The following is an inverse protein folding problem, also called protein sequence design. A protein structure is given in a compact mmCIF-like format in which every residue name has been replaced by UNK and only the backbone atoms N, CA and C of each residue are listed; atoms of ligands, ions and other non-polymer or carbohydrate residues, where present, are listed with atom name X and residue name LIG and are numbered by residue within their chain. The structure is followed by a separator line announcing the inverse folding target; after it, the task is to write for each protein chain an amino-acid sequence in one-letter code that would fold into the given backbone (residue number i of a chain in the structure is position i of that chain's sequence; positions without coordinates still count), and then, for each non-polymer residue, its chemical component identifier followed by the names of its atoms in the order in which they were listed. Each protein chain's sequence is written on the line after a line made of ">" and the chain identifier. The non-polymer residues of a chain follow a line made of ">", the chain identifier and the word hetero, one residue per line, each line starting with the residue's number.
data_IF_310305435929
#
_entry.id   IF_310305435929
#
_cell.length_a   1.000
_cell.length_b   1.000
_cell.length_c   1.000
_cell.angle_alpha   90.00
_cell.angle_beta   90.00
_cell.angle_gamma   90.00
#
_symmetry.space_group_name_H-M   'P 1'
#
loop_
_entity.id
_entity.type
_entity.pdbx_description
1 polymer ?
#
# COMPACT_ATOMS: atom_id res chain seq x y z
N UNK A 1 3.45 31.74 -0.26
CA UNK A 1 3.88 32.63 -0.99
C UNK A 1 5.62 32.27 -0.82
N UNK A 2 5.98 32.21 -2.48
CA UNK A 2 7.33 31.72 -2.33
C UNK A 2 8.19 32.18 -2.91
N UNK A 3 9.32 32.97 -2.86
CA UNK A 3 10.10 33.94 -3.72
C UNK A 3 10.83 33.08 -4.19
N UNK A 4 11.03 33.11 -5.79
CA UNK A 4 12.00 33.28 -6.40
C UNK A 4 12.95 34.08 -6.23
N UNK A 5 14.36 33.77 -6.11
CA UNK A 5 15.27 34.63 -6.59
C UNK A 5 16.30 33.75 -7.80
N UNK A 6 16.32 34.89 -8.69
CA UNK A 6 17.12 34.65 -9.94
C UNK A 6 18.73 35.05 -9.30
N UNK A 7 19.47 34.29 -9.60
CA UNK A 7 20.72 35.08 -9.82
C UNK A 7 21.48 34.52 -10.73
N UNK A 8 22.41 35.64 -11.10
CA UNK A 8 22.55 36.36 -12.38
C UNK A 8 24.16 35.09 -12.88
N UNK A 9 24.28 34.77 -13.89
CA UNK A 9 25.26 33.96 -14.69
C UNK A 9 26.56 35.16 -15.14
N UNK A 10 27.68 34.54 -14.71
CA UNK A 10 29.08 35.53 -15.00
C UNK A 10 29.53 33.93 -15.73
N UNK A 11 30.36 34.34 -17.15
CA UNK A 11 31.14 33.66 -17.45
C UNK A 11 32.58 33.22 -16.78
N UNK A 12 32.66 32.16 -16.39
CA UNK A 12 33.91 31.70 -15.78
C UNK A 12 34.41 30.54 -16.48
N UNK A 13 35.78 31.04 -16.79
CA UNK A 13 37.02 30.17 -18.18
C UNK A 13 36.42 28.81 -17.16
N UNK A 14 36.58 28.06 -17.95
CA UNK A 14 36.75 26.22 -18.11
C UNK A 14 38.32 25.85 -18.37
N UNK A 15 38.75 25.47 -16.91
CA UNK A 15 39.89 24.79 -17.14
C UNK A 15 39.29 23.47 -16.92
N UNK A 16 39.66 22.82 -17.86
CA UNK A 16 39.35 21.30 -18.20
C UNK A 16 40.40 20.43 -17.46
N UNK A 17 40.44 20.09 -16.08
CA UNK A 17 41.08 19.76 -14.69
C UNK A 17 40.74 17.83 -15.56
N UNK A 18 41.14 17.38 -16.29
CA UNK A 18 40.93 15.69 -16.31
C UNK A 18 41.95 15.38 -15.03
N UNK A 19 40.93 14.52 -14.15
CA UNK A 19 41.23 13.53 -12.84
C UNK A 19 41.03 12.13 -13.48
N UNK A 20 42.47 11.57 -13.39
CA UNK A 20 42.29 10.01 -14.08
C UNK A 20 42.11 9.71 -12.71
N UNK A 21 40.62 9.54 -12.24
CA UNK A 21 40.41 8.75 -10.96
C UNK A 21 40.51 7.60 -11.17
N UNK A 22 41.39 6.95 -10.83
CA UNK A 22 41.51 5.31 -11.17
C UNK A 22 40.59 4.46 -10.55
N UNK A 23 39.71 4.07 -10.93
CA UNK A 23 38.66 3.52 -10.17
C UNK A 23 39.58 2.12 -9.42
N UNK A 24 39.53 1.93 -8.75
CA UNK A 24 39.43 1.16 -7.84
C UNK A 24 38.15 0.01 -7.70
N UNK A 25 37.16 -0.21 -8.43
CA UNK A 25 36.84 -1.14 -8.53
C UNK A 25 37.05 -2.11 -7.42
N UNK A 26 36.94 -1.61 -6.06
CA UNK A 26 36.30 -2.53 -4.83
C UNK A 26 35.30 -3.14 -5.14
N UNK A 27 35.30 -4.75 -5.83
CA UNK A 27 34.06 -5.29 -5.99
C UNK A 27 34.45 -5.68 -4.65
N UNK A 28 33.06 -5.22 -3.74
CA UNK A 28 32.54 -5.57 -2.75
C UNK A 28 32.33 -7.28 -2.31
N UNK A 29 33.19 -7.78 -1.65
CA UNK A 29 33.00 -9.42 -1.66
C UNK A 29 31.76 -9.82 -2.18
N UNK A 30 31.58 -10.61 -3.39
CA UNK A 30 29.91 -10.51 -3.52
C UNK A 30 29.44 -11.89 -2.43
N UNK A 31 28.51 -11.52 -1.96
CA UNK A 31 27.58 -12.76 -0.93
C UNK A 31 27.60 -13.81 -1.69
N UNK A 32 28.68 -14.70 -1.77
CA UNK A 32 29.12 -15.81 -2.07
C UNK A 32 29.35 -17.35 -0.96
N UNK A 33 29.10 -16.23 -0.31
CA UNK A 33 28.39 -16.29 1.52
C UNK A 33 27.10 -16.80 2.26
N UNK A 34 26.45 -15.70 1.38
CA UNK A 34 25.44 -15.71 1.90
C UNK A 34 24.65 -17.08 2.13
N UNK A 35 24.80 -17.63 3.27
CA UNK A 35 23.87 -18.97 3.81
C UNK A 35 22.39 -18.25 4.31
N UNK A 36 22.07 -18.46 3.21
CA UNK A 36 20.42 -17.32 4.03
C UNK A 36 19.68 -18.17 4.24
N UNK A 37 19.48 -19.54 4.36
CA UNK A 37 18.68 -20.67 5.24
C UNK A 37 19.57 -20.46 6.56
N UNK A 38 20.65 -20.67 6.57
CA UNK A 38 21.23 -20.23 8.18
C UNK A 38 20.97 -19.06 8.85
N UNK A 39 20.63 -18.07 8.24
CA UNK A 39 19.75 -16.41 8.34
C UNK A 39 18.40 -16.41 8.91
N UNK A 40 17.80 -17.22 8.16
CA UNK A 40 16.92 -17.48 8.53
C UNK A 40 16.60 -18.26 9.53
N UNK A 41 17.35 -19.55 9.91
CA UNK A 41 17.35 -20.24 11.15
C UNK A 41 17.39 -19.23 12.33
N UNK A 42 18.29 -18.50 12.16
CA UNK A 42 19.17 -17.36 13.46
C UNK A 42 18.07 -16.71 13.56
N UNK A 43 17.24 -15.98 12.33
CA UNK A 43 16.31 -15.31 13.46
C UNK A 43 15.25 -16.11 13.86
N UNK A 44 14.80 -17.10 13.66
CA UNK A 44 14.01 -18.71 14.42
C UNK A 44 13.83 -18.20 15.66
N UNK A 45 15.17 -17.95 16.26
CA UNK A 45 15.92 -18.74 17.43
C UNK A 45 15.35 -18.03 18.54
N UNK A 46 15.19 -16.54 17.74
CA UNK A 46 14.36 -15.10 18.98
C UNK A 46 13.37 -15.13 18.89
N UNK A 47 12.30 -14.82 20.24
CA UNK A 47 10.73 -14.67 20.48
C UNK A 47 10.03 -14.28 19.30
N UNK A 48 9.09 -14.56 18.99
CA UNK A 48 8.19 -14.48 18.16
C UNK A 48 7.96 -12.53 17.31
N UNK A 49 8.03 -11.84 18.27
CA UNK A 49 8.08 -10.38 17.12
C UNK A 49 8.98 -10.44 16.88
N UNK A 50 10.54 -10.46 17.68
CA UNK A 50 11.83 -10.06 16.97
C UNK A 50 11.83 -11.09 15.93
N UNK A 51 11.74 -12.40 15.91
CA UNK A 51 11.87 -13.07 14.08
C UNK A 51 11.17 -12.77 13.28
N UNK A 52 10.19 -11.97 13.58
CA UNK A 52 9.22 -11.39 12.21
C UNK A 52 10.53 -9.89 11.97
N UNK A 53 10.73 -9.28 12.98
CA UNK A 53 11.99 -7.65 13.05
C UNK A 53 12.93 -8.53 12.06
N UNK A 54 13.40 -9.77 12.61
CA UNK A 54 15.03 -9.86 12.02
C UNK A 54 14.81 -10.15 10.59
N UNK A 55 13.50 -10.97 10.52
CA UNK A 55 13.45 -11.92 8.83
C UNK A 55 13.24 -10.74 7.99
N UNK A 56 12.24 -9.58 8.45
CA UNK A 56 12.13 -7.79 7.74
C UNK A 56 13.43 -7.43 7.59
N UNK A 57 14.74 -7.73 8.43
CA UNK A 57 16.22 -6.83 8.30
C UNK A 57 16.85 -7.90 7.14
N UNK A 58 16.33 -9.22 6.96
CA UNK A 58 16.90 -10.09 5.77
C UNK A 58 16.20 -9.43 4.29
N UNK A 59 15.00 -9.26 4.16
CA UNK A 59 14.47 -8.92 2.81
C UNK A 59 14.94 -7.44 2.98
N UNK A 60 14.97 -6.55 3.50
CA UNK A 60 15.54 -4.89 3.37
C UNK A 60 16.69 -5.60 3.10
N UNK A 61 17.70 -5.98 3.25
CA UNK A 61 19.76 -6.10 2.90
C UNK A 61 19.00 -6.64 1.34
N UNK A 62 18.52 -7.98 1.36
CA UNK A 62 18.36 -8.59 0.07
C UNK A 62 17.50 -7.00 -0.96
N UNK A 63 16.74 -6.26 -0.04
CA UNK A 63 16.04 -5.41 -1.36
C UNK A 63 16.74 -4.10 -1.49
N UNK A 64 17.99 -3.81 -1.02
CA UNK A 64 19.37 -2.47 -1.17
C UNK A 64 20.51 -3.52 -1.95
N UNK A 65 20.49 -4.62 -1.97
CA UNK A 65 21.50 -5.26 -2.64
C UNK A 65 21.15 -5.75 -4.40
N UNK A 66 19.97 -6.34 -4.40
CA UNK A 66 19.04 -7.20 -5.25
C UNK A 66 17.96 -6.45 -6.14
N UNK A 67 17.66 -5.18 -5.69
CA UNK A 67 16.33 -5.16 -6.01
C UNK A 67 15.23 -6.04 -5.24
N UNK A 68 13.92 -5.24 -6.43
CA UNK A 68 12.42 -6.02 -5.45
C UNK A 68 12.79 -7.35 -5.87
N UNK A 69 13.52 -8.04 -6.93
CA UNK A 69 13.27 -9.60 -7.19
C UNK A 69 14.18 -10.32 -5.83
N UNK A 70 15.35 -9.37 -5.38
CA UNK A 70 15.93 -10.36 -4.59
C UNK A 70 15.17 -10.33 -3.18
N UNK A 71 14.79 -9.31 -2.64
CA UNK A 71 13.61 -9.31 -2.00
C UNK A 71 12.32 -10.15 -1.71
N UNK A 72 12.03 -10.66 -2.80
CA UNK A 72 11.13 -11.56 -2.99
C UNK A 72 11.57 -13.00 -3.28
N UNK A 73 12.93 -13.24 -3.34
CA UNK A 73 13.48 -14.45 -3.53
C UNK A 73 13.59 -14.59 -1.79
N UNK A 74 13.86 -13.93 -1.25
CA UNK A 74 14.14 -13.63 0.49
C UNK A 74 12.76 -13.92 1.21
N UNK A 75 12.17 -13.16 1.03
CA UNK A 75 10.36 -13.50 1.22
C UNK A 75 10.13 -14.31 1.14
N UNK A 76 9.89 -15.28 -0.37
CA UNK A 76 9.67 -16.67 -0.07
C UNK A 76 10.04 -17.59 0.44
N UNK A 77 11.11 -17.64 0.47
CA UNK A 77 12.01 -18.68 1.46
C UNK A 77 11.58 -18.42 2.53
N UNK A 78 11.29 -17.40 3.37
CA UNK A 78 10.84 -17.09 4.80
C UNK A 78 9.54 -17.62 4.77
N UNK A 79 8.64 -17.28 4.14
CA UNK A 79 7.17 -17.58 3.88
C UNK A 79 6.91 -18.92 3.47
N UNK A 80 7.61 -20.06 2.87
CA UNK A 80 7.41 -21.15 3.08
C UNK A 80 8.23 -22.03 3.84
N UNK A 81 9.50 -21.66 4.93
CA UNK A 81 10.17 -22.12 5.85
C UNK A 81 9.66 -22.16 7.60
N UNK A 82 8.97 -20.65 7.49
CA UNK A 82 8.72 -20.16 8.51
C UNK A 82 7.19 -19.99 8.99
N UNK A 83 6.80 -20.73 9.51
CA UNK A 83 5.18 -20.77 9.63
C UNK A 83 4.75 -20.18 10.68
N UNK A 84 5.51 -19.09 11.56
CA UNK A 84 5.03 -17.76 12.09
C UNK A 84 5.01 -16.85 11.61
N UNK A 85 5.98 -16.69 10.75
CA UNK A 85 5.62 -15.39 9.21
C UNK A 85 4.42 -15.89 8.33
N UNK A 86 4.22 -17.11 7.89
CA UNK A 86 3.28 -17.10 7.34
C UNK A 86 1.69 -17.42 7.75
N UNK A 87 1.64 -17.45 9.31
CA UNK A 87 0.41 -17.55 10.07
C UNK A 87 0.35 -15.76 10.18
N UNK A 88 0.94 -14.55 10.14
CA UNK A 88 0.90 -13.32 10.68
C UNK A 88 0.12 -12.95 9.17
N UNK A 89 -0.01 -13.10 8.30
CA UNK A 89 -0.34 -12.74 6.87
C UNK A 89 0.49 -12.57 5.36
N UNK A 90 0.53 -13.15 4.44
CA UNK A 90 0.81 -12.73 3.39
C UNK A 90 0.78 -11.42 3.23
N UNK A 91 -0.21 -10.52 3.11
CA UNK A 91 -0.51 -9.44 2.23
C UNK A 91 0.09 -8.31 3.23
N UNK A 92 -0.24 -8.43 4.46
CA UNK A 92 0.86 -7.53 5.35
C UNK A 92 2.40 -7.79 4.97
N UNK A 93 2.82 -8.95 4.73
CA UNK A 93 4.59 -9.03 5.20
C UNK A 93 4.82 -8.35 3.57
N UNK A 94 4.20 -8.52 2.22
CA UNK A 94 4.06 -8.16 1.07
C UNK A 94 4.06 -6.38 1.41
N UNK A 95 2.94 -5.84 1.64
CA UNK A 95 3.19 -4.76 1.80
C UNK A 95 4.16 -3.91 2.40
N UNK A 96 4.73 -4.49 3.35
CA UNK A 96 6.01 -4.09 4.27
C UNK A 96 6.88 -4.23 2.89
N UNK A 97 6.75 -5.38 2.31
CA UNK A 97 8.10 -4.76 1.36
C UNK A 97 7.63 -3.85 0.09
N UNK A 98 6.62 -3.45 0.03
CA UNK A 98 6.09 -1.86 -0.72
C UNK A 98 6.65 -0.45 -0.35
N UNK A 99 6.43 -0.91 1.16
CA UNK A 99 6.81 0.29 1.83
C UNK A 99 8.45 0.75 1.53
N UNK A 100 9.46 -0.52 1.49
CA UNK A 100 10.52 -0.51 1.80
C UNK A 100 11.56 -0.22 0.19
N UNK A 101 10.29 -0.33 -0.62
CA UNK A 101 10.69 0.12 -2.37
C UNK A 101 10.36 1.35 -2.31
N UNK A 102 8.74 2.19 -1.35
CA UNK A 102 8.85 3.64 -1.56
C UNK A 102 9.77 4.25 -1.02
N UNK A 103 10.68 3.79 0.18
CA UNK A 103 11.40 4.60 1.07
C UNK A 103 13.22 4.37 0.71
N UNK A 104 13.54 3.36 -0.11
CA UNK A 104 14.89 3.10 -0.25
C UNK A 104 15.32 2.59 -1.68
N UNK A 105 14.08 2.64 -2.36
CA UNK A 105 14.19 2.89 -4.15
C UNK A 105 13.86 3.93 -4.96
N UNK A 106 12.73 4.21 -4.60
CA UNK A 106 11.80 5.44 -5.11
C UNK A 106 12.38 6.35 -4.49
N UNK A 107 12.26 6.69 -3.14
CA UNK A 107 12.95 8.21 -3.10
C UNK A 107 14.03 8.34 -3.02
N UNK A 108 15.26 7.80 -3.69
CA UNK A 108 16.46 7.86 -4.14
C UNK A 108 16.54 8.45 -5.73
N UNK A 109 15.32 8.55 -6.57
CA UNK A 109 15.36 8.48 -7.81
C UNK A 109 14.26 9.71 -8.29
N UNK A 110 13.07 9.61 -7.42
CA UNK A 110 12.06 10.35 -7.65
C UNK A 110 11.55 10.10 -8.97
N UNK A 111 11.91 8.97 -9.56
CA UNK A 111 11.39 8.68 -10.45
C UNK A 111 10.70 7.09 -11.06
N UNK A 112 9.35 7.29 -11.19
CA UNK A 112 8.61 6.01 -11.31
C UNK A 112 9.69 4.80 -12.25
N UNK A 113 10.07 5.29 -13.16
CA UNK A 113 10.81 4.69 -14.43
C UNK A 113 11.84 3.67 -13.94
N UNK A 114 12.61 4.67 -12.69
CA UNK A 114 13.46 3.86 -12.57
C UNK A 114 13.49 2.36 -11.07
N UNK A 115 12.07 2.19 -11.31
CA UNK A 115 11.44 1.02 -10.17
C UNK A 115 10.99 0.03 -11.33
N UNK A 116 11.49 -1.05 -11.17
CA UNK A 116 11.27 -1.95 -11.96
C UNK A 116 10.62 -2.89 -11.37
N UNK A 117 9.25 -3.56 -11.55
CA UNK A 117 8.28 -4.46 -10.62
C UNK A 117 8.29 -5.60 -10.96
N UNK A 118 9.32 -6.92 -10.42
CA UNK A 118 8.96 -7.59 -11.18
C UNK A 118 7.53 -8.69 -11.35
N UNK A 119 7.20 -9.78 -11.74
CA UNK A 119 5.88 -10.35 -11.77
C UNK A 119 5.43 -11.26 -10.18
N UNK A 120 6.56 -11.39 -9.59
CA UNK A 120 6.40 -11.77 -8.01
C UNK A 120 6.23 -10.45 -7.40
N UNK A 121 5.99 -9.16 -8.08
CA UNK A 121 5.42 -8.18 -6.97
C UNK A 121 4.06 -8.04 -7.13
N UNK A 122 3.26 -9.38 -7.88
CA UNK A 122 1.86 -9.53 -7.58
C UNK A 122 1.27 -10.57 -6.52
N UNK A 123 2.53 -11.39 -5.62
CA UNK A 123 2.19 -12.03 -4.74
C UNK A 123 1.12 -11.67 -3.73
N UNK A 124 0.77 -12.42 -3.03
CA UNK A 124 -0.25 -11.63 -1.69
C UNK A 124 -1.69 -11.01 -2.48
N UNK A 125 -2.03 -11.01 -3.23
CA UNK A 125 -2.91 -10.08 -3.90
C UNK A 125 -2.44 -8.67 -4.06
N UNK A 126 -1.15 -8.53 -4.87
CA UNK A 126 -0.59 -7.06 -4.69
C UNK A 126 -0.32 -6.53 -3.86
N UNK A 127 -0.04 -6.93 -2.73
CA UNK A 127 0.53 -6.35 -1.10
C UNK A 127 1.86 -5.84 -1.57
N UNK A 128 2.54 -5.63 -2.44
CA UNK A 128 4.07 -4.61 -2.64
C UNK A 128 2.86 -3.81 -3.34
N UNK A 129 2.30 -3.63 -4.22
CA UNK A 129 1.87 -2.44 -5.29
C UNK A 129 0.87 -1.88 -4.08
N UNK A 130 0.65 -2.19 -3.06
CA UNK A 130 -0.21 -1.28 -1.93
C UNK A 130 0.48 -0.30 -1.28
N UNK A 131 1.13 -1.01 -0.47
CA UNK A 131 2.01 -0.46 0.56
C UNK A 131 3.46 0.73 -0.40
N UNK A 132 3.53 0.23 -1.23
CA UNK A 132 4.03 1.37 -2.19
C UNK A 132 3.41 2.33 -2.93
N UNK A 133 2.25 2.57 -3.24
CA UNK A 133 0.95 3.08 -3.46
C UNK A 133 1.07 4.14 -2.66
N UNK A 134 0.62 3.43 -1.36
CA UNK A 134 0.09 4.12 -0.37
C UNK A 134 1.09 5.42 -0.17
N UNK A 135 2.59 5.33 -0.26
CA UNK A 135 3.07 6.23 0.60
C UNK A 135 3.59 7.21 -1.13
N UNK A 136 3.71 6.74 -2.32
CA UNK A 136 3.60 7.44 -3.47
C UNK A 136 2.61 8.58 -3.87
N UNK A 137 1.10 7.76 -3.33
CA UNK A 137 0.29 8.82 -3.80
C UNK A 137 0.07 9.94 -2.09
N UNK A 138 0.17 9.30 -0.69
CA UNK A 138 0.00 9.83 0.19
C UNK A 138 0.65 11.41 0.19
N UNK A 139 2.21 10.67 -0.17
CA UNK A 139 3.29 12.35 -0.44
C UNK A 139 2.96 13.29 -1.62
N UNK A 140 1.69 12.69 -2.39
CA UNK A 140 1.61 13.33 -3.59
C UNK A 140 0.09 13.28 -3.95
N UNK A 141 -0.88 13.28 -3.20
CA UNK A 141 -2.40 13.40 -3.26
C UNK A 141 -2.80 13.97 -4.51
N UNK A 142 -2.49 14.84 -5.32
CA UNK A 142 -3.27 15.17 -6.43
C UNK A 142 -3.79 14.19 -7.67
N UNK A 143 -4.74 15.26 -8.18
CA UNK A 143 -5.43 14.11 -8.87
C UNK A 143 -4.26 13.97 -10.47
N UNK A 144 -3.71 15.04 -11.10
CA UNK A 144 -2.65 14.64 -12.19
C UNK A 144 -1.71 13.67 -12.17
N UNK A 145 -0.81 14.06 -10.75
CA UNK A 145 -0.19 12.58 -10.05
C UNK A 145 -0.85 11.19 -10.42
N UNK A 146 -1.40 11.36 -9.79
CA UNK A 146 -2.51 10.12 -9.54
C UNK A 146 -2.82 9.40 -11.11
N UNK A 147 -3.44 9.84 -11.98
CA UNK A 147 -3.72 9.64 -13.44
C UNK A 147 -2.09 9.85 -13.79
N UNK A 148 -1.11 10.15 -13.86
CA UNK A 148 -0.08 9.66 -14.58
C UNK A 148 0.62 8.66 -14.14
N UNK A 149 0.89 8.50 -12.86
CA UNK A 149 1.62 7.02 -12.36
C UNK A 149 0.38 5.97 -13.03
N UNK A 150 -1.19 5.93 -12.60
CA UNK A 150 -1.61 4.66 -12.90
C UNK A 150 -1.69 4.14 -14.06
N UNK A 151 -1.77 5.50 -15.14
CA UNK A 151 -1.57 5.34 -16.62
C UNK A 151 -0.85 4.35 -17.15
N UNK A 152 0.60 5.40 -16.27
CA UNK A 152 2.27 4.89 -16.63
C UNK A 152 2.03 3.22 -16.21
N UNK A 153 1.62 2.87 -15.25
CA UNK A 153 1.41 1.37 -14.42
C UNK A 153 0.75 0.54 -14.85
N UNK A 154 -0.54 1.03 -15.86
CA UNK A 154 -1.47 -0.15 -16.59
C UNK A 154 -0.76 -0.17 -18.05
N UNK A 155 -0.34 0.90 -18.63
CA UNK A 155 0.77 0.77 -19.66
C UNK A 155 1.72 -0.31 -19.88
N UNK A 156 2.66 0.26 -18.79
CA UNK A 156 3.76 -0.55 -18.80
C UNK A 156 3.99 -2.18 -18.51
N UNK A 157 2.85 -2.42 -17.07
CA UNK A 157 2.91 -4.15 -16.77
C UNK A 157 1.91 -4.83 -17.21
N UNK A 158 0.17 -3.88 -17.55
CA UNK A 158 -0.67 -4.72 -18.12
C UNK A 158 -0.88 -6.00 -18.49
N UNK A 159 0.13 -5.97 -19.68
CA UNK A 159 0.54 -7.36 -20.26
C UNK A 159 0.98 -8.96 -19.05
N UNK A 160 1.74 -8.33 -18.45
CA UNK A 160 1.98 -9.68 -17.41
C UNK A 160 1.37 -9.12 -15.91
N UNK A 161 0.29 -8.20 -15.80
CA UNK A 161 0.05 -7.87 -14.49
C UNK A 161 -1.41 -7.56 -14.58
N UNK A 162 -2.19 -8.22 -15.30
CA UNK A 162 -3.30 -7.78 -15.81
C UNK A 162 -4.24 -6.91 -15.33
N UNK A 163 -4.44 -6.90 -14.02
CA UNK A 163 -5.34 -6.10 -12.68
C UNK A 163 -4.64 -5.05 -12.27
N UNK A 164 -3.24 -5.03 -12.75
CA UNK A 164 -2.52 -3.74 -12.24
C UNK A 164 -2.79 -2.31 -12.21
N UNK A 165 -3.93 -1.78 -13.52
CA UNK A 165 -4.22 -0.52 -13.49
C UNK A 165 -5.35 -0.37 -12.39
N UNK A 166 -6.71 -1.53 -11.75
CA UNK A 166 -7.23 -1.81 -10.83
C UNK A 166 -6.66 -1.40 -9.66
N UNK A 167 -5.65 -1.75 -9.43
CA UNK A 167 -4.98 -2.45 -7.74
C UNK A 167 -4.34 -1.09 -7.88
N UNK A 168 -3.75 -0.79 -9.05
CA UNK A 168 -3.07 1.11 -8.92
C UNK A 168 -3.91 2.07 -8.37
N UNK A 169 -5.02 2.24 -8.62
CA UNK A 169 -6.16 2.53 -8.26
C UNK A 169 -6.69 2.51 -6.87
N UNK A 170 -6.66 1.21 -6.47
CA UNK A 170 -7.29 0.42 -5.09
C UNK A 170 -6.17 1.54 -4.24
N UNK A 171 -4.53 1.07 -4.65
CA UNK A 171 -3.62 1.79 -3.80
C UNK A 171 -3.60 3.21 -3.32
N UNK A 172 -4.25 3.54 -4.35
CA UNK A 172 -4.64 5.02 -4.76
C UNK A 172 -5.21 5.60 -3.71
N UNK A 173 -6.65 5.08 -3.46
CA UNK A 173 -7.54 5.64 -2.38
C UNK A 173 -6.55 5.23 -0.84
N UNK A 174 -5.94 4.33 -0.27
CA UNK A 174 -5.13 4.20 0.07
C UNK A 174 -4.26 5.63 0.94
N UNK A 175 -3.20 5.55 -0.17
CA UNK A 175 -2.76 6.85 -0.23
C UNK A 175 -3.56 8.19 0.21
N UNK A 176 -4.34 8.35 -0.99
CA UNK A 176 -5.32 9.61 -0.51
C UNK A 176 -5.98 9.73 1.11
N UNK A 177 -6.37 8.55 1.47
CA UNK A 177 -6.80 8.51 3.05
C UNK A 177 -5.91 8.72 4.30
N UNK A 178 -4.16 8.19 3.23
CA UNK A 178 -3.63 8.57 4.35
C UNK A 178 -3.37 10.07 4.30
N UNK A 179 -3.07 10.79 3.13
CA UNK A 179 -2.83 11.98 2.88
C UNK A 179 -3.85 13.08 3.89
N UNK A 180 -5.37 12.75 3.95
CA UNK A 180 -6.31 13.37 4.47
C UNK A 180 -6.19 13.22 6.04
N UNK A 181 -5.40 12.09 6.39
CA UNK A 181 -5.44 12.14 7.98
C UNK A 181 -4.63 12.86 8.85
N UNK A 182 -3.85 13.18 7.95
CA UNK A 182 -2.87 14.33 8.34
C UNK A 182 -3.14 15.92 8.75
N UNK A 183 -3.74 15.80 7.88
CA UNK A 183 -5.05 17.32 7.67
C UNK A 183 -6.14 17.20 8.34
N UNK A 184 -6.68 15.93 8.93
CA UNK A 184 -8.00 16.40 9.49
C UNK A 184 -7.52 16.72 11.35
N UNK A 185 -7.99 17.56 11.85
CA UNK A 185 -8.04 18.17 13.24
C UNK A 185 -8.32 16.96 14.34
N UNK A 186 -7.49 16.77 15.24
CA UNK A 186 -8.25 15.94 16.62
C UNK A 186 -9.80 15.74 16.89
N UNK A 187 -10.48 17.25 16.49
CA UNK A 187 -11.77 17.64 17.13
C UNK A 187 -12.87 16.90 15.50
N UNK A 188 -12.27 16.38 14.61
CA UNK A 188 -12.79 15.34 13.28
C UNK A 188 -12.52 13.68 13.79
N UNK A 189 -11.60 13.76 14.39
CA UNK A 189 -11.58 12.22 14.75
C UNK A 189 -12.74 11.16 15.41
N UNK A 190 -12.86 9.95 14.83
CA UNK A 190 -14.06 9.72 15.03
C UNK A 190 -15.63 9.74 13.90
N UNK A 191 -15.49 10.75 13.26
CA UNK A 191 -16.01 11.75 12.39
C UNK A 191 -15.86 11.00 10.92
N UNK A 192 -16.54 9.96 10.15
CA UNK A 192 -15.68 9.30 9.15
C UNK A 192 -15.99 9.81 7.98
N UNK A 193 -16.68 11.10 8.14
CA UNK A 193 -16.97 11.85 6.38
C UNK A 193 -15.75 12.87 6.83
N UNK A 194 -15.31 13.17 8.05
CA UNK A 194 -14.11 13.95 8.09
C UNK A 194 -12.54 13.19 6.96
N UNK A 195 -12.44 11.84 6.76
CA UNK A 195 -10.96 11.17 6.46
C UNK A 195 -11.88 10.66 4.91
N UNK A 196 -13.07 10.40 4.75
CA UNK A 196 -13.11 9.98 3.56
C UNK A 196 -13.76 10.78 2.55
N UNK A 197 -14.41 11.54 3.02
CA UNK A 197 -14.67 12.68 1.82
C UNK A 197 -14.28 13.33 0.82
N UNK A 198 -12.97 13.47 1.42
CA UNK A 198 -12.23 13.97 0.32
C UNK A 198 -11.80 12.98 -0.20
N UNK A 199 -10.90 12.43 0.05
CA UNK A 199 -10.73 11.29 -1.16
C UNK A 199 -11.12 10.43 -1.32
N UNK A 200 -12.51 10.17 -1.53
CA UNK A 200 -13.42 9.39 -2.11
C UNK A 200 -14.28 10.28 -3.44
N UNK A 201 -13.83 11.72 -3.01
CA UNK A 201 -14.54 13.16 -3.93
C UNK A 201 -13.27 13.16 -4.94
N UNK A 202 -11.75 12.99 -4.26
CA UNK A 202 -10.93 12.63 -5.58
C UNK A 202 -10.96 11.76 -6.37
N UNK A 203 -11.14 10.68 -5.80
CA UNK A 203 -11.41 9.30 -6.77
C UNK A 203 -12.72 9.53 -7.87
N UNK A 204 -13.63 9.80 -8.10
CA UNK A 204 -14.58 10.71 -8.51
C UNK A 204 -14.05 11.59 -9.66
N UNK A 205 -13.18 11.99 -9.38
CA UNK A 205 -12.51 13.27 -10.23
C UNK A 205 -11.61 13.12 -11.06
N UNK A 206 -10.80 11.67 -10.71
CA UNK A 206 -9.51 10.82 -11.90
C UNK A 206 -10.32 10.69 -13.25
N UNK A 207 -9.56 11.63 -14.36
CA UNK A 207 -9.78 11.27 -15.64
C UNK A 207 -9.43 10.16 -16.18
N UNK A 208 -10.21 9.68 -17.01
CA UNK A 208 -9.69 8.30 -17.80
C UNK A 208 -9.87 7.53 -17.03
N UNK A 209 -10.32 7.16 -15.73
CA UNK A 209 -10.54 6.30 -14.73
C UNK A 209 -11.88 5.27 -14.99
N UNK A 210 -12.06 4.44 -15.28
CA UNK A 210 -13.31 3.58 -15.65
C UNK A 210 -14.41 3.65 -14.12
N UNK A 211 -15.24 3.14 -14.85
CA UNK A 211 -15.96 3.18 -13.55
C UNK A 211 -15.86 1.62 -12.26
N UNK A 212 -15.06 0.91 -13.26
CA UNK A 212 -14.44 0.04 -11.89
C UNK A 212 -13.21 0.94 -11.26
N UNK A 213 -12.10 1.21 -12.07
CA UNK A 213 -11.07 1.54 -11.40
C UNK A 213 -11.66 3.03 -10.22
N UNK A 214 -12.63 4.05 -10.93
CA UNK A 214 -13.15 5.05 -9.96
C UNK A 214 -14.04 4.07 -8.53
N UNK A 215 -14.45 2.78 -8.50
CA UNK A 215 -15.07 2.07 -7.42
C UNK A 215 -13.92 1.59 -6.10
N UNK A 216 -13.33 0.51 -7.03
CA UNK A 216 -11.82 0.54 -6.30
C UNK A 216 -10.80 1.26 -5.54
N UNK A 217 -10.41 2.55 -6.43
CA UNK A 217 -10.19 3.59 -5.75
C UNK A 217 -11.16 4.26 -4.33
N UNK A 218 -12.51 4.19 -4.00
CA UNK A 218 -13.10 4.19 -3.23
C UNK A 218 -13.02 2.87 -2.33
N UNK A 219 -13.04 1.60 -2.59
CA UNK A 219 -12.78 0.52 -1.93
C UNK A 219 -11.69 0.41 -1.06
N UNK A 220 -10.41 0.95 -1.51
CA UNK A 220 -9.12 1.62 -1.17
C UNK A 220 -9.78 2.81 -0.15
N UNK A 221 -10.22 3.65 -0.42
CA UNK A 221 -10.23 5.00 1.00
C UNK A 221 -10.69 4.14 2.21
N UNK A 222 -12.40 3.15 1.86
CA UNK A 222 -12.69 2.72 3.12
C UNK A 222 -11.99 1.34 3.53
N UNK A 223 -11.04 0.69 2.42
CA UNK A 223 -10.14 -0.52 3.22
C UNK A 223 -9.30 0.22 4.59
N UNK A 224 -8.78 1.58 4.51
CA UNK A 224 -8.00 2.28 5.81
C UNK A 224 -8.95 2.06 6.57
N UNK A 225 -10.12 2.97 5.96
CA UNK A 225 -11.26 3.12 7.50
C UNK A 225 -11.24 1.94 8.14
N UNK A 226 -11.44 0.89 7.89
CA UNK A 226 -11.87 -0.13 8.35
C UNK A 226 -10.67 -0.98 9.05
N UNK A 227 -9.03 -0.81 8.52
CA UNK A 227 -8.24 -1.26 9.23
C UNK A 227 -8.11 -0.33 10.14
N UNK A 228 -8.59 0.69 10.16
CA UNK A 228 -8.21 1.96 11.31
C UNK A 228 -9.55 1.61 12.69
N UNK A 229 -10.29 1.08 12.28
CA UNK A 229 -11.73 0.63 13.15
C UNK A 229 -11.16 -0.38 13.63
N UNK A 230 -10.35 -1.65 13.09
CA UNK A 230 -10.32 -3.12 13.62
C UNK A 230 -8.66 -2.33 14.63
N UNK A 231 -7.77 -1.52 14.54
CA UNK A 231 -6.97 -0.94 15.00
C UNK A 231 -7.45 0.08 16.50
N UNK A 232 -8.68 0.26 15.97
CA UNK A 232 -9.00 1.73 17.17
C UNK A 232 -8.30 2.85 16.94
N UNK A 233 -7.93 3.54 15.75
CA UNK A 233 -7.16 4.59 15.45
C UNK A 233 -7.70 5.66 15.07
N UNK A 234 -7.64 6.67 15.35
CA UNK A 234 -8.20 7.54 15.21
C UNK A 234 -9.52 8.45 15.46
N UNK A 235 -9.91 7.54 16.62
CA UNK A 235 -10.91 7.45 17.78
C UNK A 235 -12.51 6.66 16.73
N UNK A 236 -11.80 5.85 16.07
CA UNK A 236 -12.59 4.85 15.08
C UNK A 236 -12.75 3.63 16.02
N UNK A 237 -13.89 2.93 15.78
CA UNK A 237 -14.09 1.45 16.54
C UNK A 237 -15.48 1.12 15.42
N UNK A 238 -15.85 -0.51 15.66
CA UNK A 238 -16.43 -1.15 15.02
C UNK A 238 -18.10 -0.82 15.64
N UNK A 239 -18.93 -0.30 15.38
CA UNK A 239 -20.48 -0.60 16.28
C UNK A 239 -20.76 -1.87 16.31
N UNK A 240 -20.47 -2.90 17.26
CA UNK A 240 -20.72 -3.95 16.89
C UNK A 240 -22.42 -4.92 16.58
N UNK A 241 -22.62 -3.61 17.10
CA UNK A 241 -24.51 -3.94 16.86
C UNK A 241 -25.00 -3.83 15.59
N UNK A 242 -24.76 -2.63 15.14
CA UNK A 242 -24.79 -2.11 13.50
C UNK A 242 -23.53 -1.84 12.82
N UNK A 243 -22.47 -2.33 12.44
CA UNK A 243 -21.20 -2.53 11.97
C UNK A 243 -21.35 -1.44 10.37
N UNK A 244 -22.52 -1.82 9.92
CA UNK A 244 -22.68 -1.18 8.55
C UNK A 244 -23.28 0.57 8.65
N UNK A 245 -23.57 1.35 10.08
CA UNK A 245 -24.15 1.79 10.00
C UNK A 245 -23.17 3.16 8.94
N UNK A 246 -22.04 3.29 9.40
CA UNK A 246 -21.35 4.24 8.83
C UNK A 246 -21.39 4.24 7.76
N UNK A 247 -21.90 3.13 6.54
CA UNK A 247 -21.77 3.11 5.47
C UNK A 247 -23.42 4.09 4.84
N UNK A 248 -24.43 3.87 5.25
CA UNK A 248 -25.47 4.40 5.21
C UNK A 248 -25.77 5.37 5.43
N UNK A 249 -24.74 6.81 5.97
CA UNK A 249 -24.50 7.99 6.04
C UNK A 249 -23.81 8.48 5.13
N UNK A 250 -22.76 7.85 4.26
CA UNK A 250 -22.10 8.07 3.11
C UNK A 250 -23.42 8.48 1.93
N UNK A 251 -22.49 9.01 0.93
CA UNK A 251 -23.42 9.46 -0.12
C UNK A 251 -23.60 8.17 -0.34
N UNK A 252 -24.82 8.04 -1.44
CA UNK A 252 -25.33 6.71 -1.79
C UNK A 252 -24.56 5.93 -3.20
N UNK A 253 -23.30 6.87 -3.72
CA UNK A 253 -22.06 6.45 -4.73
C UNK A 253 -21.46 5.94 -4.34
N UNK A 254 -21.15 6.02 -2.86
CA UNK A 254 -20.16 4.89 -2.30
C UNK A 254 -20.85 3.99 -1.21
N UNK A 255 -21.88 3.82 -1.20
CA UNK A 255 -21.92 2.57 -0.49
C UNK A 255 -21.70 1.57 -0.82
N UNK A 256 -21.39 1.08 -2.61
CA UNK A 256 -20.89 -0.28 -2.69
C UNK A 256 -19.32 -0.52 -2.22
N UNK A 257 -18.78 0.48 -2.05
CA UNK A 257 -17.32 0.62 -2.06
C UNK A 257 -17.21 0.40 -0.06
N UNK A 258 -18.14 1.32 0.70
CA UNK A 258 -18.23 1.37 2.13
C UNK A 258 -18.69 0.01 2.42
N UNK A 259 -19.85 -0.41 1.68
CA UNK A 259 -20.43 -2.15 2.73
C UNK A 259 -19.39 -2.93 1.82
N UNK A 260 -19.01 -3.11 0.78
CA UNK A 260 -17.93 -4.39 0.57
C UNK A 260 -16.72 -4.35 1.27
N UNK A 261 -15.82 -3.53 1.72
CA UNK A 261 -14.74 -3.38 2.38
C UNK A 261 -15.29 -3.50 4.17
N UNK A 262 -16.23 -3.13 4.31
CA UNK A 262 -16.94 -3.06 5.84
C UNK A 262 -17.30 -5.23 5.76
N UNK A 263 -17.78 -5.34 4.80
CA UNK A 263 -17.93 -6.86 4.88
C UNK A 263 -16.91 -7.86 5.28
N UNK A 264 -15.69 -7.44 4.41
CA UNK A 264 -14.30 -8.42 4.75
C UNK A 264 -14.19 -8.27 6.15
N UNK A 265 -14.20 -7.93 6.77
CA UNK A 265 -13.84 -7.59 8.01
C UNK A 265 -15.00 -8.10 9.25
N UNK A 266 -16.05 -8.20 8.93
CA UNK A 266 -17.33 -8.70 9.45
C UNK A 266 -16.98 -10.37 10.59
N UNK A 267 -15.79 -11.07 10.00
CA UNK A 267 -15.51 -12.23 10.28
C UNK A 267 -15.54 -12.03 12.05
N UNK A 268 -14.70 -10.89 12.37
CA UNK A 268 -14.15 -10.18 13.87
C UNK A 268 -15.07 -9.83 14.78
N UNK A 269 -16.20 -9.13 13.83
CA UNK A 269 -17.10 -8.73 14.20
C UNK A 269 -18.22 -9.65 14.87
N UNK A 270 -18.37 -10.28 13.63
CA UNK A 270 -19.62 -11.93 14.44
C UNK A 270 -18.46 -12.97 14.98
N UNK A 271 -17.21 -12.86 15.67
CA UNK A 271 -16.76 -13.49 16.23
C UNK A 271 -16.50 -14.92 15.74
N UNK A 272 -16.47 -15.14 14.20
CA UNK A 272 -16.77 -15.70 13.29
C UNK A 272 -18.32 -16.93 13.21
N UNK A 273 -19.24 -16.49 13.87
CA UNK A 273 -20.31 -16.83 14.08
C UNK A 273 -21.58 -16.96 13.10
N UNK A 274 -20.94 -17.97 12.13
CA UNK A 274 -22.46 -18.11 10.65
C UNK A 274 -23.59 -17.04 10.91
N UNK A 275 -24.50 -17.37 12.04
CA UNK A 275 -25.49 -16.97 12.03
C UNK A 275 -25.49 -15.57 12.46
N UNK A 276 -24.37 -15.04 13.46
CA UNK A 276 -24.47 -13.64 14.12
C UNK A 276 -24.07 -12.85 12.50
N UNK A 277 -23.58 -13.74 12.00
CA UNK A 277 -22.48 -12.83 10.22
C UNK A 277 -24.35 -12.63 9.66
N UNK A 278 -24.85 -14.28 9.79
CA UNK A 278 -26.24 -13.66 8.47
C UNK A 278 -27.49 -13.09 9.25
N UNK A 279 -27.37 -12.70 10.64
CA UNK A 279 -27.90 -11.51 11.57
C UNK A 279 -27.85 -10.72 10.92
N UNK A 280 -26.43 -9.72 10.82
CA UNK A 280 -25.90 -8.43 10.70
C UNK A 280 -26.11 -8.19 9.20
N UNK A 281 -25.70 -9.28 8.53
CA UNK A 281 -26.15 -8.96 6.76
C UNK A 281 -27.81 -9.06 6.68
N UNK A 282 -28.34 -9.46 7.45
CA UNK A 282 -29.89 -9.20 7.22
C UNK A 282 -30.13 -7.97 7.04
N UNK A 283 -29.80 -6.76 7.86
CA UNK A 283 -29.64 -5.72 8.26
C UNK A 283 -29.52 -4.42 7.23
N UNK A 284 -29.27 -5.03 6.30
CA UNK A 284 -28.80 -3.88 5.33
C UNK A 284 -29.36 -3.73 4.30
N UNK A 285 -29.77 -2.54 4.69
CA UNK A 285 -31.53 -1.49 4.01
C UNK A 285 -31.16 -2.10 2.29
N UNK A 286 -30.14 -1.64 1.98
CA UNK A 286 -29.82 -1.82 0.45
C UNK A 286 -30.20 -3.56 0.08
N UNK A 287 -31.47 -4.11 -0.94
CA UNK A 287 -31.10 -5.61 -1.13
C UNK A 287 -30.05 -5.82 -2.23
N UNK A 288 -29.56 -5.00 -3.23
CA UNK A 288 -28.43 -5.21 -3.62
C UNK A 288 -27.22 -5.59 -3.03
N UNK A 289 -27.13 -4.71 -2.12
CA UNK A 289 -25.90 -5.15 -1.35
C UNK A 289 -25.91 -5.89 -0.19
N UNK A 290 -27.52 -6.24 0.15
CA UNK A 290 -27.36 -7.50 1.06
C UNK A 290 -27.18 -8.64 0.40
N UNK A 291 -27.60 -8.71 -1.01
CA UNK A 291 -27.53 -9.97 -2.14
C UNK A 291 -25.70 -10.26 -2.15
N UNK A 292 -25.45 -9.44 -2.24
CA UNK A 292 -23.62 -9.14 -2.42
C UNK A 292 -23.09 -9.99 -1.40
N UNK A 293 -23.69 -9.66 -0.37
CA UNK A 293 -22.55 -10.04 1.17
C UNK A 293 -22.28 -11.63 1.29
N UNK A 294 -22.89 -12.61 0.67
CA UNK A 294 -22.90 -14.05 0.06
C UNK A 294 -22.24 -14.51 -1.22
N UNK A 295 -21.95 -13.51 -2.14
CA UNK A 295 -21.33 -14.00 -3.33
C UNK A 295 -20.00 -14.23 -3.20
#
# INVERSE_FOLDING_TARGET
>A
MWRSSRLFSTPGIAVLVVLLVGSSAYALPALADWDLNRQIDACSAEHSARAIDCWYGLINAALEHDGITGAMEVFSKIYEQQPLFASTGCHKHAHFVGDQVYYKLYRGTNDIRAIDFPQSSTACGYGIFHGFMEHLIQDNPDIPFVTEICTYLKERYSTVMGDIGTICYHGSGHGLMLAEAERVPKSGWGLVSFFTSTPARTCEALPEASSREIEECREGVYNVLVDWMEQTQYGFAYDEKNPFRICETEPRAWHQACYYEMAQKLDRVSSRDPVLLATLVSRIQDPFLRDMSFS
#
